data_IF_033834927674
#
_entry.id   IF_033834927674
#
_cell.length_a   1.000
_cell.length_b   1.000
_cell.length_c   1.000
_cell.angle_alpha   90.00
_cell.angle_beta   90.00
_cell.angle_gamma   90.00
#
_symmetry.space_group_name_H-M   'P 1'
#
loop_
_entity.id
_entity.type
_entity.pdbx_description
1 polymer ?
#
# COMPACT_ATOMS: atom_id res chain seq x y z
N UNK A 1 -9.49 -20.43 -7.42
CA UNK A 1 -8.95 -19.42 -6.61
C UNK A 1 -7.88 -18.67 -7.76
N UNK A 2 -8.63 -17.56 -8.14
CA UNK A 2 -7.30 -16.79 -8.83
C UNK A 2 -7.24 -15.27 -8.23
N UNK A 3 -6.31 -14.58 -7.85
CA UNK A 3 -5.90 -13.23 -7.48
C UNK A 3 -4.65 -12.79 -7.72
N UNK A 4 -4.58 -11.26 -7.15
CA UNK A 4 -3.50 -10.63 -7.63
C UNK A 4 -2.36 -10.48 -6.39
N UNK A 5 -1.32 -10.85 -6.12
CA UNK A 5 -0.73 -10.25 -5.36
C UNK A 5 -0.11 -9.55 -5.60
N UNK A 6 -0.50 -8.46 -4.68
CA UNK A 6 0.32 -6.53 -4.54
C UNK A 6 1.45 -6.87 -4.03
N UNK A 7 2.33 -5.74 -5.23
CA UNK A 7 3.74 -5.40 -4.93
C UNK A 7 4.09 -4.24 -3.79
N UNK A 8 4.89 -3.80 -3.70
CA UNK A 8 5.26 -2.66 -2.83
C UNK A 8 4.90 -1.33 -3.92
N UNK A 9 5.30 -1.72 -4.44
CA UNK A 9 5.62 -0.46 -5.98
C UNK A 9 3.82 -0.25 -6.53
N UNK A 10 2.96 -1.21 -6.11
CA UNK A 10 1.16 -1.15 -6.59
C UNK A 10 1.05 -0.61 -5.13
N UNK A 11 0.87 -0.99 -4.45
CA UNK A 11 0.00 -0.33 -3.12
C UNK A 11 1.14 1.15 -2.89
N UNK A 12 2.15 1.49 -2.80
CA UNK A 12 3.16 2.78 -2.62
C UNK A 12 2.17 3.81 -4.03
N UNK A 13 2.43 3.37 -5.34
CA UNK A 13 1.59 4.26 -6.10
C UNK A 13 -0.03 4.74 -5.73
N UNK A 14 -0.47 3.63 -5.44
CA UNK A 14 -1.99 3.44 -4.98
C UNK A 14 -2.38 4.33 -3.50
N UNK A 15 -0.94 4.61 -2.87
CA UNK A 15 -1.16 5.50 -1.41
C UNK A 15 -0.91 7.23 -2.13
N UNK A 16 -0.93 7.32 -2.87
CA UNK A 16 -0.68 8.97 -3.42
C UNK A 16 -2.04 9.67 -3.97
N UNK A 17 -2.82 8.46 -4.32
CA UNK A 17 -4.51 9.19 -4.05
C UNK A 17 -4.30 9.90 -4.98
N UNK A 18 -4.80 11.28 -5.32
CA UNK A 18 -4.81 12.30 -6.18
C UNK A 18 -3.80 11.96 -7.36
N UNK A 19 -2.64 11.58 -6.84
CA UNK A 19 -1.57 12.02 -7.57
C UNK A 19 -0.59 10.34 -8.38
N UNK A 20 -1.88 9.52 -8.03
CA UNK A 20 -1.82 8.07 -8.33
C UNK A 20 -1.99 8.08 -10.01
N UNK A 21 -0.74 7.92 -10.41
CA UNK A 21 -0.80 7.06 -12.10
C UNK A 21 -2.50 6.61 -12.26
N UNK A 22 -2.98 7.14 -13.58
CA UNK A 22 -4.05 6.53 -13.77
C UNK A 22 -4.54 5.08 -14.08
N UNK A 23 -3.76 4.72 -14.61
CA UNK A 23 -3.86 3.09 -15.39
C UNK A 23 -3.19 2.39 -13.67
N UNK A 24 -2.95 2.68 -12.78
CA UNK A 24 -2.34 2.17 -11.63
C UNK A 24 -4.02 2.03 -10.86
N UNK A 25 -4.45 3.28 -11.16
CA UNK A 25 -6.01 3.60 -10.30
C UNK A 25 -7.02 2.59 -10.74
N UNK A 26 -6.79 2.80 -11.90
CA UNK A 26 -8.10 1.92 -12.99
C UNK A 26 -7.68 0.49 -12.96
N UNK A 27 -6.46 0.03 -12.84
CA UNK A 27 -6.33 -1.51 -12.52
C UNK A 27 -6.94 -1.98 -11.02
N UNK A 28 -6.24 -1.15 -9.91
CA UNK A 28 -7.28 -1.45 -8.94
C UNK A 28 -8.91 -1.81 -8.69
N UNK A 29 -8.99 -0.59 -9.48
CA UNK A 29 -10.83 -0.45 -9.78
C UNK A 29 -11.08 -1.83 -10.37
N UNK A 30 -10.49 -2.26 -11.27
CA UNK A 30 -10.84 -4.29 -11.67
C UNK A 30 -10.98 -5.09 -10.43
N UNK A 31 -9.92 -4.70 -9.48
CA UNK A 31 -9.38 -6.16 -8.90
C UNK A 31 -10.56 -6.50 -7.83
N UNK A 32 -11.61 -7.41 -7.39
CA UNK A 32 -12.48 -7.64 -6.74
C UNK A 32 -12.14 -7.45 -4.85
N UNK A 33 -12.70 -7.06 -3.64
CA UNK A 33 -11.70 -7.04 -2.48
C UNK A 33 -11.12 -8.65 -1.72
N UNK A 34 -11.70 -9.35 -2.29
CA UNK A 34 -10.96 -10.47 -1.80
C UNK A 34 -10.64 -11.40 -2.82
N UNK A 35 -9.49 -10.50 -3.91
CA UNK A 35 -8.72 -10.79 -4.52
C UNK A 35 -7.81 -10.32 -4.97
N UNK A 36 -7.32 -9.30 -4.03
CA UNK A 36 -5.98 -8.41 -3.67
C UNK A 36 -5.32 -9.05 -2.55
N UNK A 37 -4.56 -9.57 -2.69
CA UNK A 37 -3.67 -10.39 -1.90
C UNK A 37 -2.57 -9.59 -1.83
N UNK A 38 -1.93 -9.29 0.08
CA UNK A 38 -0.51 -8.14 0.36
C UNK A 38 0.46 -9.56 1.09
N UNK A 39 2.04 -9.44 0.45
CA UNK A 39 2.91 -10.03 1.21
C UNK A 39 3.36 -9.84 2.23
N UNK A 40 3.32 -10.68 3.31
CA UNK A 40 4.05 -10.12 4.44
C UNK A 40 5.21 -9.04 4.69
N UNK A 41 6.21 -9.73 3.89
CA UNK A 41 7.66 -8.59 3.36
C UNK A 41 6.95 -7.26 2.69
N UNK A 42 5.95 -7.13 1.80
CA UNK A 42 5.65 -5.94 1.81
C UNK A 42 5.20 -4.83 2.73
N UNK A 43 4.52 -5.69 3.52
CA UNK A 43 4.04 -4.60 5.07
C UNK A 43 5.29 -4.68 5.88
N UNK A 44 6.32 -5.52 5.87
CA UNK A 44 7.42 -4.61 6.75
C UNK A 44 8.35 -3.79 5.77
N UNK A 45 8.54 -4.21 4.37
CA UNK A 45 8.61 -2.60 3.81
C UNK A 45 8.21 -1.37 3.79
N UNK A 46 6.62 -1.15 3.69
CA UNK A 46 6.09 -0.23 3.99
C UNK A 46 6.61 0.48 5.64
N UNK A 47 6.39 -0.72 6.50
CA UNK A 47 6.67 -0.06 7.79
C UNK A 47 7.95 0.56 7.92
N UNK A 48 9.17 0.19 7.18
CA UNK A 48 10.68 0.14 7.25
C UNK A 48 10.60 1.63 6.66
N UNK A 49 10.16 1.98 6.01
CA UNK A 49 9.69 3.10 5.07
C UNK A 49 8.89 4.25 5.69
N UNK A 50 8.03 4.12 6.35
CA UNK A 50 7.31 4.96 7.43
C UNK A 50 8.10 5.70 8.17
N UNK A 51 8.78 4.54 9.05
CA UNK A 51 10.19 4.71 10.10
C UNK A 51 10.81 5.52 9.87
N UNK A 52 11.54 5.02 8.33
CA UNK A 52 12.93 5.96 8.37
C UNK A 52 12.50 7.55 7.32
N UNK A 53 10.83 7.63 6.69
CA UNK A 53 10.49 9.04 6.30
C UNK A 53 10.02 10.07 8.11
N UNK A 54 9.26 9.25 8.93
CA UNK A 54 9.52 10.44 9.83
C UNK A 54 10.57 10.60 10.68
N UNK A 55 12.13 9.78 10.79
CA UNK A 55 13.21 10.10 11.34
C UNK A 55 13.45 11.54 10.51
N UNK A 56 12.98 11.34 9.12
CA UNK A 56 13.79 12.69 8.35
C UNK A 56 12.84 14.01 8.37
N UNK A 57 11.26 13.69 8.30
CA UNK A 57 10.58 14.84 8.98
C UNK A 57 9.41 14.12 9.58
N UNK A 58 9.73 14.65 11.31
CA UNK A 58 8.33 14.49 12.30
C UNK A 58 7.44 14.92 11.76
N UNK A 59 7.26 15.51 11.19
CA UNK A 59 5.44 16.88 11.45
C UNK A 59 5.18 15.34 10.50
N UNK A 60 5.50 14.60 9.59
CA UNK A 60 5.01 14.31 8.46
C UNK A 60 4.22 13.06 8.76
N UNK A 61 2.96 12.89 9.57
CA UNK A 61 2.18 12.13 9.94
C UNK A 61 1.74 10.72 8.66
N UNK A 62 2.51 10.08 8.44
CA UNK A 62 1.62 8.90 7.54
C UNK A 62 1.26 7.71 8.24
N UNK A 63 -0.45 7.50 8.50
CA UNK A 63 -0.75 6.29 9.09
C UNK A 63 -0.40 4.93 8.02
N UNK A 64 0.57 4.65 8.38
CA UNK A 64 0.82 3.09 8.18
C UNK A 64 -0.22 2.32 8.65
N UNK A 65 -1.16 1.86 8.45
CA UNK A 65 -2.31 0.65 8.59
C UNK A 65 -2.14 0.33 10.19
N UNK A 66 -3.52 0.88 11.42
CA UNK A 66 -4.22 0.32 12.06
C UNK A 66 -3.97 -1.09 11.75
N UNK A 67 -3.13 -2.11 12.68
CA UNK A 67 -3.17 -3.21 12.99
C UNK A 67 -4.84 -3.99 12.72
N UNK A 68 -5.39 -3.57 12.76
CA UNK A 68 -7.18 -3.98 12.87
C UNK A 68 -7.83 -4.79 11.31
N UNK A 69 -7.03 -4.51 10.08
CA UNK A 69 -8.08 -4.48 9.27
C UNK A 69 -6.85 -5.52 7.95
N UNK A 70 -6.54 -6.51 8.12
CA UNK A 70 -6.25 -7.22 7.65
C UNK A 70 -6.41 -8.95 8.08
N UNK A 71 -7.82 -9.06 7.90
CA UNK A 71 -8.57 -10.35 7.91
C UNK A 71 -9.89 -9.18 7.74
#
# INVERSE_FOLDING_TARGET
MNGFLLDTNVVSELRKRERCAPKVSALAGTVPPNQDFLSVLVVGELRRGAILKRRRDPGRTSPIFCASKVI
#
